data_IF_362186012885
#
_entry.id   IF_362186012885
#
_cell.length_a   1.000
_cell.length_b   1.000
_cell.length_c   1.000
_cell.angle_alpha   90.00
_cell.angle_beta   90.00
_cell.angle_gamma   90.00
#
_symmetry.space_group_name_H-M   'P 1'
#
loop_
_entity.id
_entity.type
_entity.pdbx_description
1 polymer ?
#
# COMPACT_ATOMS: atom_id res chain seq x y z
N UNK A 1 -0.46 29.20 13.87
CA UNK A 1 -1.61 28.81 12.96
C UNK A 1 -2.39 27.41 12.59
N UNK A 2 -3.79 28.11 13.00
CA UNK A 2 -4.66 27.23 13.35
C UNK A 2 -5.05 27.28 11.63
N UNK A 3 -4.62 25.92 11.12
CA UNK A 3 -5.34 25.61 9.25
C UNK A 3 -6.76 25.36 10.00
N UNK A 4 -7.84 26.13 9.58
CA UNK A 4 -9.11 25.51 9.48
C UNK A 4 -9.41 24.55 8.40
N UNK A 5 -9.24 22.90 8.60
CA UNK A 5 -9.39 22.06 7.41
C UNK A 5 -11.29 21.95 7.62
N UNK A 6 -11.54 22.24 6.35
CA UNK A 6 -13.06 22.00 6.14
C UNK A 6 -13.11 20.93 5.48
N UNK A 7 -13.39 19.75 6.23
CA UNK A 7 -12.85 18.27 5.31
C UNK A 7 -14.66 17.96 4.91
N UNK A 8 -15.26 18.50 3.70
CA UNK A 8 -15.94 17.41 3.12
C UNK A 8 -15.62 16.50 2.93
N UNK A 9 -15.50 15.43 3.69
CA UNK A 9 -14.96 14.18 3.37
C UNK A 9 -15.43 13.35 2.26
N UNK A 10 -15.07 13.44 0.93
CA UNK A 10 -15.57 12.70 -0.17
C UNK A 10 -15.09 11.20 -0.50
N UNK A 11 -16.02 10.13 -0.05
CA UNK A 11 -15.43 9.01 -0.40
C UNK A 11 -15.40 8.70 -2.04
N UNK A 12 -14.39 7.87 -2.31
CA UNK A 12 -13.97 7.67 -3.37
C UNK A 12 -15.07 6.52 -3.95
N UNK A 13 -16.09 6.97 -4.46
CA UNK A 13 -16.58 4.98 -4.47
C UNK A 13 -16.07 4.41 -5.40
N UNK A 14 -15.28 4.73 -6.48
CA UNK A 14 -14.01 3.76 -7.38
C UNK A 14 -13.33 3.33 -6.81
N UNK A 15 -12.86 3.58 -5.77
CA UNK A 15 -11.51 2.93 -5.10
C UNK A 15 -11.86 2.05 -4.07
N UNK A 16 -13.40 1.97 -3.80
CA UNK A 16 -13.87 1.29 -2.14
C UNK A 16 -14.59 0.20 -3.56
N UNK A 17 -15.44 0.80 -4.32
CA UNK A 17 -15.67 -1.06 -5.38
C UNK A 17 -14.51 -1.32 -5.76
N UNK A 18 -13.31 -1.11 -6.34
CA UNK A 18 -12.29 -1.90 -6.39
C UNK A 18 -11.59 -2.85 -5.27
N UNK A 19 -11.76 -2.16 -4.49
CA UNK A 19 -11.33 -3.20 -2.93
C UNK A 19 -12.21 -3.89 -2.26
N UNK A 20 -13.52 -3.75 -3.03
CA UNK A 20 -14.77 -4.53 -2.08
C UNK A 20 -14.86 -5.80 -2.84
N UNK A 21 -14.32 -5.78 -4.09
CA UNK A 21 -14.63 -6.68 -5.58
C UNK A 21 -13.32 -7.58 -5.34
N UNK A 22 -12.15 -7.08 -5.37
CA UNK A 22 -10.68 -7.87 -4.68
C UNK A 22 -11.27 -8.72 -3.77
N UNK A 23 -11.60 -8.23 -2.37
CA UNK A 23 -12.14 -9.08 -1.47
C UNK A 23 -13.39 -10.25 -1.43
N UNK A 24 -14.28 -9.68 -1.88
CA UNK A 24 -15.32 -10.20 -2.69
C UNK A 24 -14.67 -11.45 -3.41
N UNK A 25 -13.70 -11.15 -4.10
CA UNK A 25 -13.60 -12.15 -5.16
C UNK A 25 -12.40 -13.28 -4.48
N UNK A 26 -11.75 -12.69 -3.62
CA UNK A 26 -10.86 -13.38 -2.67
C UNK A 26 -11.36 -14.71 -2.24
N UNK A 27 -12.89 -14.49 -1.66
CA UNK A 27 -13.63 -15.54 -1.17
C UNK A 27 -13.83 -16.92 -2.10
N UNK A 28 -13.88 -16.64 -3.60
CA UNK A 28 -13.76 -18.03 -4.15
C UNK A 28 -12.83 -18.82 -4.01
N UNK A 29 -11.36 -18.47 -3.40
CA UNK A 29 -10.60 -19.83 -2.94
C UNK A 29 -11.28 -20.49 -2.29
N UNK A 30 -11.98 -20.38 -1.35
CA UNK A 30 -12.22 -21.14 -0.10
C UNK A 30 -13.59 -21.94 -0.90
N UNK A 31 -13.54 -22.18 -2.19
CA UNK A 31 -14.80 -22.96 -3.06
C UNK A 31 -13.83 -24.16 -3.63
N UNK A 32 -14.13 -25.44 -2.98
CA UNK A 32 -13.44 -26.74 -3.48
C UNK A 32 -12.61 -26.46 -5.03
N UNK A 33 -13.77 -26.17 -5.80
CA UNK A 33 -13.24 -26.48 -7.04
C UNK A 33 -12.25 -24.66 -7.61
N UNK A 34 -11.93 -24.41 -6.85
CA UNK A 34 -10.88 -23.34 -6.76
C UNK A 34 -9.99 -22.82 -6.16
N UNK A 35 -9.81 -23.95 -5.07
CA UNK A 35 -8.98 -24.28 -4.13
C UNK A 35 -7.61 -25.00 -4.24
N UNK A 36 -6.33 -24.61 -4.37
CA UNK A 36 -5.20 -25.94 -4.42
C UNK A 36 -4.21 -25.28 -3.97
N UNK A 37 -3.57 -25.80 -2.97
CA UNK A 37 -1.85 -26.24 -2.40
C UNK A 37 -1.34 -25.14 -3.24
N UNK A 38 -0.69 -25.39 -4.33
CA UNK A 38 0.16 -24.61 -5.45
C UNK A 38 -0.59 -23.30 -5.49
N UNK A 39 -1.51 -22.89 -5.37
CA UNK A 39 -2.28 -21.33 -5.61
C UNK A 39 -1.82 -20.36 -3.93
N UNK A 40 -2.16 -21.32 -2.74
CA UNK A 40 -1.57 -20.82 -1.85
C UNK A 40 -0.19 -21.08 -1.83
N UNK A 41 0.83 -21.67 -2.15
CA UNK A 41 2.02 -21.03 -2.57
C UNK A 41 2.53 -20.11 -2.82
N UNK A 42 2.07 -20.20 -4.20
CA UNK A 42 1.97 -18.60 -5.27
C UNK A 42 1.76 -17.80 -4.51
N UNK A 43 0.59 -17.84 -3.74
CA UNK A 43 -0.07 -16.55 -3.28
C UNK A 43 0.84 -16.14 -2.00
N UNK A 44 1.50 -16.37 -1.34
CA UNK A 44 2.60 -16.29 -0.34
C UNK A 44 3.70 -15.63 -1.02
N UNK A 45 4.26 -16.72 -2.07
CA UNK A 45 5.68 -16.27 -2.70
C UNK A 45 5.08 -14.73 -3.24
N UNK A 46 4.12 -14.24 -4.13
CA UNK A 46 3.56 -12.96 -4.69
C UNK A 46 3.40 -11.99 -3.38
N UNK A 47 2.78 -12.87 -2.21
CA UNK A 47 3.17 -11.64 -1.14
C UNK A 47 4.25 -11.25 -0.39
N UNK A 48 5.26 -12.42 -0.56
CA UNK A 48 6.51 -11.85 -0.18
C UNK A 48 7.44 -10.69 -0.83
N UNK A 49 7.14 -11.16 -2.05
CA UNK A 49 7.53 -10.44 -3.40
C UNK A 49 6.96 -8.59 -3.71
N UNK A 50 6.10 -8.70 -3.70
CA UNK A 50 5.31 -7.43 -3.95
C UNK A 50 5.35 -6.44 -2.21
N UNK A 51 4.78 -7.07 -1.16
CA UNK A 51 4.60 -6.90 0.16
C UNK A 51 5.99 -6.39 0.67
N UNK A 52 6.90 -7.55 0.95
CA UNK A 52 8.56 -7.79 1.25
C UNK A 52 9.53 -6.95 0.48
N UNK A 53 9.57 -7.45 -0.69
CA UNK A 53 10.58 -6.49 -1.60
C UNK A 53 10.07 -5.37 -1.97
N UNK A 54 8.79 -5.44 -2.73
CA UNK A 54 8.58 -4.28 -3.34
C UNK A 54 8.40 -3.11 -2.32
N UNK A 55 7.12 -3.47 -1.33
CA UNK A 55 6.86 -2.45 -0.40
C UNK A 55 7.90 -1.98 0.86
N UNK A 56 7.88 -2.77 1.57
CA UNK A 56 8.86 -2.59 2.60
C UNK A 56 10.50 -2.26 2.12
N UNK A 57 11.21 -3.61 1.42
CA UNK A 57 12.40 -2.86 0.99
C UNK A 57 12.43 -1.89 0.25
N UNK A 58 12.05 -2.09 -1.27
CA UNK A 58 11.51 -1.01 -2.50
C UNK A 58 11.08 0.37 -1.94
N UNK A 59 9.64 0.03 -1.66
CA UNK A 59 9.19 1.93 -1.46
C UNK A 59 9.54 2.67 -0.56
N UNK A 60 8.95 1.42 0.79
CA UNK A 60 9.68 2.12 2.05
C UNK A 60 10.87 2.78 2.48
N UNK A 61 12.01 1.73 2.74
CA UNK A 61 13.36 2.04 2.76
C UNK A 61 13.92 2.35 1.83
N UNK A 62 14.09 1.69 0.48
CA UNK A 62 15.35 1.94 -0.79
C UNK A 62 14.49 3.70 -1.34
N UNK A 63 13.76 3.78 -1.60
CA UNK A 63 13.36 5.33 -2.25
C UNK A 63 12.67 6.15 -1.69
N UNK A 64 11.34 6.02 -0.67
CA UNK A 64 11.17 6.72 0.16
C UNK A 64 11.84 7.43 1.64
N UNK A 65 12.50 6.36 2.44
CA UNK A 65 13.87 7.06 3.16
C UNK A 65 15.09 7.09 3.47
N UNK A 66 15.81 6.42 1.78
CA UNK A 66 16.72 6.10 1.24
C UNK A 66 17.80 5.88 2.52
N UNK A 67 17.42 4.80 2.96
CA UNK A 67 18.15 3.63 4.04
C UNK A 67 19.54 3.27 3.51
N UNK A 68 19.29 2.65 2.36
CA UNK A 68 20.14 1.98 1.58
C UNK A 68 20.57 2.46 0.02
N UNK A 69 21.97 1.94 -0.23
CA UNK A 69 21.86 2.42 -1.64
C UNK A 69 22.37 1.03 -2.32
N UNK A 70 21.58 0.58 -3.82
CA UNK A 70 21.63 -0.41 -4.92
C UNK A 70 21.65 0.28 -5.83
N UNK A 71 22.42 -0.67 -6.78
CA UNK A 71 22.82 -0.30 -8.36
C UNK A 71 21.12 0.25 -9.09
N UNK A 72 21.48 1.03 -10.26
CA UNK A 72 20.19 1.35 -10.66
C UNK A 72 18.98 -0.07 -11.13
N UNK A 73 19.57 -0.94 -11.80
CA UNK A 73 18.64 -1.75 -12.01
C UNK A 73 17.77 -2.54 -10.77
N UNK A 74 18.85 -2.92 -9.88
CA UNK A 74 18.09 -3.42 -8.56
C UNK A 74 16.69 -2.51 -7.83
N UNK A 75 17.42 -1.64 -7.91
CA UNK A 75 16.49 -0.01 -7.56
C UNK A 75 14.76 -0.58 -8.21
N UNK A 76 15.15 -0.26 -9.63
CA UNK A 76 14.40 -0.60 -10.62
C UNK A 76 13.44 -1.96 -10.17
N UNK A 77 14.26 -3.17 -10.10
CA UNK A 77 13.56 -3.91 -9.99
C UNK A 77 12.57 -4.01 -8.52
N UNK A 78 13.26 -3.91 -7.21
CA UNK A 78 12.26 -3.16 -6.58
C UNK A 78 10.98 -2.67 -6.46
N UNK A 79 11.53 -1.45 -7.00
CA UNK A 79 10.41 -0.33 -7.75
C UNK A 79 9.12 -1.14 -8.19
N UNK A 80 9.38 -1.72 -9.37
CA UNK A 80 9.07 -2.68 -9.87
C UNK A 80 8.05 -3.47 -9.21
N UNK A 81 8.99 -4.26 -8.47
CA UNK A 81 8.00 -5.24 -7.01
C UNK A 81 6.65 -4.64 -6.84
N UNK A 82 6.88 -3.52 -6.27
CA UNK A 82 6.17 -2.81 -5.44
C UNK A 82 4.96 -2.35 -6.30
N UNK A 83 4.74 -1.76 -7.33
CA UNK A 83 4.04 -1.15 -8.45
C UNK A 83 2.89 -2.85 -8.70
N UNK A 84 3.12 -4.08 -8.02
CA UNK A 84 2.25 -5.23 -8.59
C UNK A 84 1.31 -4.97 -7.15
N UNK A 85 2.01 -4.72 -5.90
CA UNK A 85 1.52 -4.77 -4.76
C UNK A 85 -0.26 -4.22 -5.10
N UNK A 86 -0.72 -2.74 -5.92
CA UNK A 86 -1.80 -2.34 -6.11
C UNK A 86 -1.90 -0.93 -5.13
N UNK A 87 -1.01 -0.59 -4.55
CA UNK A 87 -1.27 0.97 -3.48
C UNK A 87 -0.97 2.17 -4.14
N UNK A 88 -1.43 2.14 -5.34
CA UNK A 88 -0.95 3.03 -6.00
C UNK A 88 0.01 3.83 -6.83
N UNK A 89 0.70 4.87 -7.28
CA UNK A 89 1.43 5.10 -7.85
C UNK A 89 2.84 5.22 -7.18
N UNK A 90 4.36 4.88 -7.18
CA UNK A 90 5.77 4.75 -6.27
C UNK A 90 5.50 6.46 -5.69
N UNK A 91 5.29 7.48 -7.14
CA UNK A 91 5.81 8.93 -6.63
C UNK A 91 4.37 9.03 -5.92
N UNK A 92 3.24 9.05 -5.49
CA UNK A 92 2.24 9.37 -4.94
C UNK A 92 2.40 8.85 -3.95
N UNK A 93 2.68 7.35 -3.08
CA UNK A 93 2.84 6.40 -2.19
C UNK A 93 4.03 6.96 -1.56
N UNK A 94 5.49 7.41 -2.42
CA UNK A 94 6.50 8.29 -1.10
C UNK A 94 5.87 9.41 -1.16
N UNK A 95 5.71 10.52 -1.61
CA UNK A 95 5.23 11.54 -1.26
C UNK A 95 4.33 11.34 -0.05
N UNK A 96 3.39 10.83 -0.26
CA UNK A 96 2.29 10.52 1.20
C UNK A 96 2.79 10.07 2.09
N UNK A 97 3.46 8.62 2.13
CA UNK A 97 4.47 8.29 3.22
C UNK A 97 5.54 9.52 3.81
N UNK A 98 5.99 10.22 3.23
CA UNK A 98 6.80 11.30 3.71
C UNK A 98 6.09 12.31 4.59
N UNK A 99 4.78 12.59 3.61
CA UNK A 99 3.92 13.65 4.29
C UNK A 99 3.05 13.37 5.84
N UNK A 100 3.12 11.70 5.65
CA UNK A 100 2.69 11.29 7.11
C UNK A 100 3.68 11.04 7.97
N UNK A 101 4.99 11.02 7.89
CA UNK A 101 5.71 10.92 8.99
C UNK A 101 6.44 12.51 9.23
N UNK A 102 6.00 13.34 8.16
CA UNK A 102 6.28 15.04 8.79
C UNK A 102 4.81 15.57 9.32
N UNK A 103 3.92 15.06 9.73
CA UNK A 103 2.83 15.40 10.30
C UNK A 103 2.00 14.51 10.99
N UNK A 104 2.64 13.04 11.30
CA UNK A 104 1.66 12.21 11.97
C UNK A 104 0.78 12.43 12.99
N UNK A 105 -0.31 11.73 13.00
CA UNK A 105 -1.10 12.07 13.99
C UNK A 105 -1.52 13.73 14.18
N UNK A 106 -1.32 14.51 13.05
CA UNK A 106 -1.64 15.41 13.04
C UNK A 106 -3.01 15.67 12.19
N UNK A 107 -3.91 16.58 12.43
CA UNK A 107 -5.52 16.47 11.46
C UNK A 107 -4.67 16.67 9.92
N UNK A 108 -3.65 17.06 9.21
CA UNK A 108 -3.25 17.30 8.11
C UNK A 108 -2.76 15.49 7.55
N UNK A 109 -2.57 14.87 8.33
CA UNK A 109 -2.34 13.22 7.90
C UNK A 109 -3.35 12.37 7.52
N UNK A 110 -2.99 12.04 6.51
CA UNK A 110 -3.91 11.29 5.86
C UNK A 110 -4.43 10.07 6.39
N UNK A 111 -3.02 9.25 7.11
CA UNK A 111 -2.80 8.51 8.27
C UNK A 111 -3.62 8.56 9.62
N UNK A 112 -3.84 9.74 10.02
CA UNK A 112 -3.91 10.17 11.48
C UNK A 112 -4.71 8.97 11.96
N UNK A 113 -4.23 8.34 12.97
CA UNK A 113 -4.61 7.14 14.02
C UNK A 113 -5.09 7.34 15.58
N UNK A 114 -5.53 9.04 15.42
CA UNK A 114 -6.73 9.47 16.47
C UNK A 114 -7.94 9.59 16.03
N UNK A 115 -7.88 9.54 14.44
CA UNK A 115 -9.35 9.02 14.24
C UNK A 115 -9.90 7.62 14.38
N UNK A 116 -8.85 6.66 14.85
CA UNK A 116 -9.42 5.62 15.12
C UNK A 116 -9.01 4.40 13.99
N UNK A 117 -9.39 3.03 14.27
CA UNK A 117 -9.02 1.92 13.58
C UNK A 117 -9.61 1.71 11.86
N UNK A 118 -10.67 2.48 11.62
CA UNK A 118 -11.44 2.40 10.49
C UNK A 118 -10.70 3.48 9.51
N UNK A 119 -10.22 4.25 9.73
CA UNK A 119 -9.50 5.47 9.46
C UNK A 119 -7.76 5.75 9.29
N UNK A 120 -7.37 4.52 10.18
CA UNK A 120 -5.81 4.96 9.66
C UNK A 120 -5.41 3.42 8.90
#
# INVERSE_FOLDING_TARGET
>A
MSIAINRNLRISWHFVAVVALVHVGALLAFLPRFFSWQGVGLMLFLHWVTGGLGITLGWHRLVTHRSFQVPKWLEYFFVFCGTLAMQGGPIWWVGLHRHHHLYSDQPVDHHDSNKGFWWS
#
